data_IF_623258725784
#
_entry.id   IF_623258725784
#
_cell.length_a   1.000
_cell.length_b   1.000
_cell.length_c   1.000
_cell.angle_alpha   90.00
_cell.angle_beta   90.00
_cell.angle_gamma   90.00
#
_symmetry.space_group_name_H-M   'P 1'
#
loop_
_entity.id
_entity.type
_entity.pdbx_description
1 polymer ?
#
# COMPACT_ATOMS: atom_id res chain seq x y z
N UNK A 1 3.65 6.17 3.20
CA UNK A 1 4.38 5.69 1.94
C UNK A 1 3.46 4.42 1.35
N UNK A 2 3.70 4.12 -0.01
CA UNK A 2 3.28 2.91 -0.19
C UNK A 2 3.60 2.64 -1.49
N UNK A 3 3.08 1.22 -2.46
CA UNK A 3 3.77 1.19 -4.19
C UNK A 3 5.24 0.88 -4.03
N UNK A 4 5.90 0.12 -2.92
CA UNK A 4 7.54 -0.11 -2.71
C UNK A 4 7.68 -0.77 -3.80
N UNK A 5 6.54 -2.60 -4.06
CA UNK A 5 6.99 -3.88 -4.76
C UNK A 5 7.81 -4.19 -4.72
N UNK A 6 8.40 -4.42 -3.02
CA UNK A 6 9.91 -5.24 -3.19
C UNK A 6 10.19 -6.57 -3.62
N UNK A 7 11.19 -6.80 -4.32
CA UNK A 7 10.96 -8.05 -5.19
C UNK A 7 12.91 -8.18 -5.45
N UNK A 8 13.24 -9.29 -5.03
CA UNK A 8 14.57 -9.66 -5.35
C UNK A 8 15.37 -9.36 -6.23
N UNK A 9 14.64 -9.11 -7.66
CA UNK A 9 15.62 -8.59 -8.91
C UNK A 9 15.17 -6.88 -8.54
N UNK A 10 14.71 -6.82 -7.59
CA UNK A 10 14.90 -4.79 -7.15
C UNK A 10 15.58 -4.69 -6.11
N UNK A 11 16.80 -5.11 -5.94
CA UNK A 11 17.71 -4.63 -4.69
C UNK A 11 17.82 -3.53 -4.73
N UNK A 12 18.31 -2.38 -5.65
CA UNK A 12 18.34 -0.94 -4.99
C UNK A 12 17.24 -0.32 -4.43
N UNK A 13 16.05 -0.79 -4.84
CA UNK A 13 14.73 -0.34 -3.86
C UNK A 13 14.68 -0.76 -2.83
N UNK A 14 14.40 -2.40 -2.44
CA UNK A 14 15.07 -2.82 -1.32
C UNK A 14 16.20 -2.09 -0.32
N UNK A 15 17.35 -1.77 -0.67
CA UNK A 15 18.31 -1.08 -0.31
C UNK A 15 18.07 0.32 0.74
N UNK A 16 17.53 1.12 -1.09
CA UNK A 16 16.73 2.24 -0.14
C UNK A 16 15.58 2.31 0.85
N UNK A 17 14.62 1.55 0.81
CA UNK A 17 13.74 1.08 1.98
C UNK A 17 14.22 0.77 3.03
N UNK A 18 15.34 -0.08 3.19
CA UNK A 18 16.12 -0.46 4.25
C UNK A 18 16.90 0.75 5.26
N UNK A 19 17.58 1.63 4.45
CA UNK A 19 17.89 3.11 4.51
C UNK A 19 17.00 3.79 5.10
N UNK A 20 16.10 4.48 4.70
CA UNK A 20 15.12 4.78 5.15
C UNK A 20 14.65 3.74 6.27
N UNK A 21 14.07 3.28 6.69
CA UNK A 21 13.53 2.85 8.35
C UNK A 21 14.82 2.61 9.31
N UNK A 22 16.37 3.00 8.41
CA UNK A 22 17.59 2.52 9.71
C UNK A 22 17.39 4.12 10.04
N UNK A 23 17.44 5.04 8.91
CA UNK A 23 17.40 6.35 9.19
C UNK A 23 15.88 7.46 9.53
N UNK A 24 15.28 8.22 8.69
CA UNK A 24 14.39 8.97 8.58
C UNK A 24 13.49 8.35 9.30
N UNK A 25 12.85 7.30 8.92
CA UNK A 25 11.38 6.68 9.67
C UNK A 25 11.38 6.37 11.14
N UNK A 26 12.83 6.57 12.00
CA UNK A 26 13.14 6.08 13.34
C UNK A 26 12.48 7.53 13.78
N UNK A 27 13.09 8.92 13.37
CA UNK A 27 12.51 10.28 13.57
C UNK A 27 10.93 10.25 13.84
N UNK A 28 9.94 9.33 13.00
CA UNK A 28 8.79 9.62 13.12
C UNK A 28 7.97 9.08 14.47
N UNK A 29 7.01 9.36 14.57
CA UNK A 29 5.86 8.97 15.74
C UNK A 29 5.39 7.55 15.42
N UNK A 30 4.87 8.13 14.12
CA UNK A 30 4.21 6.69 13.12
C UNK A 30 4.31 6.99 11.69
N UNK A 31 4.72 5.69 11.41
CA UNK A 31 5.04 5.07 9.80
C UNK A 31 3.47 4.28 8.85
N UNK A 32 3.15 4.98 8.23
CA UNK A 32 1.87 4.16 7.57
C UNK A 32 2.32 3.43 6.11
N UNK A 33 2.28 2.47 5.87
CA UNK A 33 2.39 1.94 5.11
C UNK A 33 1.34 1.25 3.86
N UNK A 34 0.82 2.34 2.89
CA UNK A 34 -0.79 2.48 2.32
C UNK A 34 -0.62 0.99 1.34
N UNK A 35 0.06 -0.52 1.48
CA UNK A 35 -0.21 -1.15 0.72
C UNK A 35 0.84 -1.67 -0.53
N UNK A 36 0.81 -2.45 -1.49
CA UNK A 36 1.96 -2.69 -2.39
C UNK A 36 3.47 -2.50 -2.02
N UNK A 37 3.69 -3.47 -0.43
CA UNK A 37 5.24 -3.17 -0.05
C UNK A 37 6.31 -3.90 -0.71
N UNK A 38 5.02 -4.99 -0.97
CA UNK A 38 6.39 -6.30 -1.81
C UNK A 38 5.32 -6.00 -3.46
N UNK A 39 6.15 -6.75 -4.30
CA UNK A 39 5.53 -6.90 -5.02
C UNK A 39 4.65 -8.54 -5.67
N UNK A 40 4.87 -9.20 -4.82
CA UNK A 40 4.08 -10.09 -4.49
C UNK A 40 4.54 -10.97 -3.32
N UNK A 41 2.87 -10.97 -2.27
CA UNK A 41 3.12 -11.39 -0.92
C UNK A 41 2.56 -12.95 -0.84
N UNK A 42 2.91 -14.36 -0.86
CA UNK A 42 2.19 -15.61 -1.18
C UNK A 42 2.01 -15.76 0.01
N UNK A 43 2.10 -15.55 1.16
CA UNK A 43 1.87 -16.14 2.64
C UNK A 43 3.17 -15.85 3.50
N UNK A 44 2.88 -16.24 4.58
CA UNK A 44 3.95 -15.54 5.69
C UNK A 44 5.22 -17.25 6.09
N UNK A 45 4.77 -17.51 5.60
CA UNK A 45 5.52 -19.04 5.16
C UNK A 45 6.72 -18.76 4.66
N UNK A 46 6.70 -17.57 3.67
CA UNK A 46 7.99 -17.71 2.77
C UNK A 46 8.95 -16.92 3.27
N UNK A 47 10.24 -17.61 3.42
CA UNK A 47 11.40 -17.40 4.05
C UNK A 47 12.31 -16.95 2.89
N UNK A 48 12.52 -16.12 1.95
CA UNK A 48 13.20 -16.00 0.90
C UNK A 48 14.32 -14.87 2.16
N UNK A 49 15.38 -14.26 1.65
CA UNK A 49 16.34 -13.36 1.80
C UNK A 49 15.95 -12.22 2.15
N UNK A 50 15.19 -11.60 1.33
CA UNK A 50 13.89 -10.38 1.30
C UNK A 50 13.35 -10.17 2.33
N UNK A 51 12.42 -11.26 2.17
CA UNK A 51 11.48 -10.85 3.20
C UNK A 51 12.11 -11.17 4.44
N UNK A 52 13.10 -12.04 4.84
CA UNK A 52 14.03 -11.61 6.51
C UNK A 52 14.73 -10.46 6.52
N UNK A 53 14.71 -9.71 5.48
CA UNK A 53 15.67 -8.67 5.94
C UNK A 53 14.61 -7.25 5.70
N UNK A 54 13.45 -7.71 5.11
CA UNK A 54 12.29 -6.39 5.31
C UNK A 54 11.71 -6.66 6.88
N UNK A 55 11.79 -7.95 7.43
CA UNK A 55 10.68 -8.22 8.47
C UNK A 55 11.53 -7.89 9.74
N UNK A 56 13.23 -8.33 9.67
CA UNK A 56 14.23 -7.88 10.74
C UNK A 56 14.19 -6.23 10.83
N UNK A 57 14.09 -5.17 9.85
CA UNK A 57 14.09 -4.05 9.69
C UNK A 57 13.24 -3.23 10.07
N UNK A 58 11.28 -3.74 10.04
CA UNK A 58 10.62 -3.12 10.11
C UNK A 58 10.15 -3.58 12.19
N UNK A 59 11.05 -4.88 12.44
CA UNK A 59 11.07 -5.39 13.69
C UNK A 59 12.05 -4.21 14.50
N UNK A 60 12.98 -3.78 14.31
CA UNK A 60 13.85 -2.71 14.20
C UNK A 60 13.30 -1.60 14.81
N UNK A 61 12.94 -1.19 13.39
CA UNK A 61 12.15 0.09 13.42
C UNK A 61 11.08 0.27 15.06
N UNK A 62 10.26 -0.68 14.55
CA UNK A 62 8.96 -0.88 15.91
C UNK A 62 10.16 -0.99 16.76
N UNK A 63 10.97 -1.53 17.58
CA UNK A 63 11.53 -2.11 18.55
C UNK A 63 12.20 -0.29 19.34
N UNK A 64 12.36 0.90 18.02
CA UNK A 64 12.65 1.73 18.56
C UNK A 64 11.60 2.82 18.86
N UNK A 65 10.23 2.08 19.32
CA UNK A 65 9.58 3.33 19.50
C UNK A 65 8.64 3.86 18.23
N UNK A 66 8.48 3.96 16.61
CA UNK A 66 8.29 4.06 15.83
C UNK A 66 7.14 3.19 15.91
N UNK A 67 5.62 4.30 16.22
CA UNK A 67 4.15 2.96 15.58
C UNK A 67 4.35 3.12 13.86
N UNK A 68 4.52 1.26 13.76
CA UNK A 68 4.35 0.85 12.15
C UNK A 68 2.77 0.51 12.23
N UNK A 69 2.59 1.01 11.00
CA UNK A 69 0.90 -0.17 10.73
C UNK A 69 1.01 0.55 9.35
N UNK A 70 0.18 -0.74 8.37
CA UNK A 70 -0.04 -0.86 7.07
C UNK A 70 -1.45 -1.36 6.82
N UNK A 71 -1.81 -1.26 5.52
CA UNK A 71 -2.69 -1.50 4.64
C UNK A 71 -2.36 -2.22 3.74
N UNK A 72 -2.95 -3.80 3.15
CA UNK A 72 -2.98 -4.42 2.43
C UNK A 72 -3.26 -4.16 1.21
N UNK A 73 -2.13 -3.74 0.36
CA UNK A 73 -2.34 -4.01 -0.98
C UNK A 73 -3.04 -4.67 -1.44
N UNK A 74 -3.00 -4.88 -3.40
CA UNK A 74 -3.50 -5.97 -4.01
C UNK A 74 -2.08 -7.11 -4.67
N UNK A 75 -1.18 -6.86 -4.36
CA UNK A 75 -0.32 -7.39 -4.62
C UNK A 75 0.28 -8.26 -2.92
N UNK A 76 -0.33 -7.75 -1.78
CA UNK A 76 0.44 -8.50 -0.72
C UNK A 76 -1.11 -8.55 0.59
N UNK A 77 -1.96 -8.74 0.03
CA UNK A 77 -3.17 -9.29 0.65
C UNK A 77 -3.03 -10.25 1.15
N UNK A 78 -2.14 -10.92 1.23
CA UNK A 78 -1.94 -12.45 2.07
C UNK A 78 -0.99 -12.17 3.38
N UNK A 79 -0.19 -10.87 3.21
CA UNK A 79 0.21 -10.80 4.92
C UNK A 79 -1.20 -10.92 6.19
N UNK A 80 -0.39 -11.94 6.78
CA UNK A 80 -1.06 -12.50 8.06
C UNK A 80 -0.34 -11.75 9.44
N UNK A 81 -1.03 -12.94 10.38
CA UNK A 81 -0.29 -12.91 11.56
C UNK A 81 0.85 -12.68 11.99
N UNK A 82 1.68 -14.04 11.27
CA UNK A 82 3.22 -14.07 11.84
C UNK A 82 3.54 -12.76 11.14
N UNK A 83 3.72 -12.13 10.21
CA UNK A 83 4.62 -11.09 9.84
C UNK A 83 4.01 -10.05 10.53
N UNK A 84 2.75 -10.06 11.07
CA UNK A 84 2.82 -8.89 11.86
C UNK A 84 3.18 -9.07 13.71
N UNK A 85 3.25 -10.10 13.79
CA UNK A 85 3.65 -10.23 15.43
C UNK A 85 5.36 -10.13 15.33
N UNK A 86 6.23 -11.04 13.73
CA UNK A 86 7.84 -11.02 13.91
C UNK A 86 8.28 -9.21 14.18
N UNK A 87 7.39 -8.42 13.07
CA UNK A 87 7.36 -7.41 12.84
C UNK A 87 7.52 -5.73 13.64
N UNK A 88 5.96 -6.31 14.14
CA UNK A 88 5.38 -5.49 15.82
C UNK A 88 4.52 -4.46 14.60
N UNK A 89 4.16 -4.32 13.72
CA UNK A 89 3.54 -3.47 12.77
C UNK A 89 1.69 -3.97 12.82
N UNK A 90 1.05 -2.85 13.18
CA UNK A 90 -0.54 -3.38 13.05
C UNK A 90 -1.17 -3.36 11.83
N UNK A 91 -1.86 -4.19 11.48
CA UNK A 91 -2.88 -4.51 10.26
C UNK A 91 -3.65 -2.86 10.51
N UNK A 92 -4.09 -2.63 9.39
CA UNK A 92 -5.49 -1.65 9.49
C UNK A 92 -6.33 -2.21 8.67
N UNK A 93 -7.51 -1.71 8.86
CA UNK A 93 -8.92 -2.28 7.97
C UNK A 93 -8.70 -0.87 6.44
N UNK A 94 -9.21 -1.54 5.72
CA UNK A 94 -9.19 -0.89 4.60
C UNK A 94 -10.50 -0.96 3.93
N UNK A 95 -10.89 0.74 4.23
CA UNK A 95 -10.53 1.59 4.54
C UNK A 95 -10.34 2.02 5.96
N UNK A 96 -9.52 2.54 6.14
CA UNK A 96 -9.01 3.37 7.99
C UNK A 96 -9.27 4.39 7.83
N UNK A 97 -10.01 5.25 8.55
CA UNK A 97 -10.24 6.42 9.26
C UNK A 97 -9.54 6.74 10.32
N UNK A 98 -9.14 7.89 10.75
CA UNK A 98 -7.74 8.17 11.23
C UNK A 98 -7.76 10.22 11.80
N UNK A 99 -7.48 10.43 12.79
CA UNK A 99 -7.59 11.59 12.80
C UNK A 99 -5.82 12.29 13.00
N UNK A 100 -5.65 13.39 12.28
CA UNK A 100 -3.99 14.05 12.09
C UNK A 100 -4.30 15.08 12.37
N UNK A 101 -3.97 15.47 13.86
CA UNK A 101 -4.00 17.46 14.31
C UNK A 101 -5.55 17.65 14.01
N UNK A 102 -6.48 16.98 14.58
CA UNK A 102 -7.90 17.03 14.75
C UNK A 102 -8.38 16.74 13.55
N UNK A 103 -8.08 16.26 11.89
CA UNK A 103 -8.78 16.26 10.88
C UNK A 103 -8.46 15.28 10.19
N UNK A 104 -9.80 14.79 10.10
CA UNK A 104 -10.16 13.58 9.53
C UNK A 104 -9.69 13.09 8.38
N UNK A 105 -9.32 12.20 8.68
CA UNK A 105 -8.23 11.59 7.01
C UNK A 105 -8.40 10.37 7.15
N UNK A 106 -8.87 10.06 5.83
CA UNK A 106 -9.00 8.86 5.35
C UNK A 106 -7.99 8.06 4.63
N UNK A 107 -7.23 6.39 5.51
CA UNK A 107 -5.92 5.59 5.09
C UNK A 107 -6.57 4.97 3.68
N UNK A 108 -6.39 4.61 2.52
CA UNK A 108 -6.44 4.02 2.00
C UNK A 108 -5.41 2.88 0.77
N UNK A 109 -5.98 2.09 0.30
CA UNK A 109 -4.69 1.36 -0.42
C UNK A 109 -4.75 2.29 -1.76
N UNK A 110 -5.86 1.86 -2.36
CA UNK A 110 -6.69 2.87 -3.61
C UNK A 110 -7.37 1.67 -4.82
N UNK A 111 -7.29 0.89 -4.50
CA UNK A 111 -7.73 -0.39 -5.60
C UNK A 111 -9.20 -0.30 -5.55
N UNK A 112 -9.67 0.05 -4.68
CA UNK A 112 -11.34 0.47 -4.68
C UNK A 112 -11.82 1.41 -4.87
N UNK A 113 -11.13 2.38 -5.20
CA UNK A 113 -11.72 3.60 -5.95
C UNK A 113 -11.90 3.42 -7.61
N UNK A 114 -10.86 2.16 -8.38
CA UNK A 114 -11.05 2.37 -9.45
C UNK A 114 -12.20 1.72 -10.12
N UNK A 115 -13.34 1.83 -10.28
CA UNK A 115 -14.30 1.35 -10.18
C UNK A 115 -14.64 0.97 -11.27
N UNK A 116 -14.29 1.96 -12.00
CA UNK A 116 -14.60 1.34 -13.92
C UNK A 116 -13.79 0.27 -14.13
N UNK A 117 -12.72 -0.13 -13.24
CA UNK A 117 -12.13 -1.35 -14.21
C UNK A 117 -13.16 -2.70 -13.66
N UNK A 118 -14.22 -2.54 -14.07
CA UNK A 118 -15.30 -3.86 -13.55
C UNK A 118 -14.48 -5.22 -13.51
N UNK A 119 -13.47 -5.67 -14.42
CA UNK A 119 -12.76 -6.65 -14.48
C UNK A 119 -11.68 -7.31 -12.97
N UNK A 120 -11.03 -5.95 -12.85
CA UNK A 120 -10.41 -6.21 -11.65
C UNK A 120 -11.30 -5.93 -10.41
N UNK A 121 -12.33 -5.24 -10.45
CA UNK A 121 -12.67 -5.15 -9.23
C UNK A 121 -13.32 -6.98 -8.92
N UNK A 122 -13.88 -7.13 -9.92
CA UNK A 122 -14.25 -8.64 -9.94
C UNK A 122 -12.98 -9.64 -9.79
N UNK A 123 -11.96 -9.63 -9.91
CA UNK A 123 -11.03 -10.57 -9.46
C UNK A 123 -10.66 -10.36 -7.90
N UNK A 124 -10.48 -8.58 -7.93
CA UNK A 124 -10.49 -8.57 -6.25
C UNK A 124 -11.29 -9.20 -5.31
N UNK A 125 -13.00 -8.89 -5.75
CA UNK A 125 -13.39 -10.13 -4.56
C UNK A 125 -13.44 -11.85 -4.49
N UNK A 126 -13.11 -12.23 -5.69
CA UNK A 126 -12.54 -13.29 -5.56
C UNK A 126 -11.54 -13.96 -4.91
N UNK A 127 -10.17 -13.02 -4.78
CA UNK A 127 -8.93 -13.50 -4.25
C UNK A 127 -9.08 -13.13 -2.82
N UNK A 128 -9.74 -12.00 -2.76
CA UNK A 128 -10.33 -11.59 -1.09
C UNK A 128 -11.40 -12.38 -0.47
N UNK A 129 -11.73 -13.12 -1.13
CA UNK A 129 -12.53 -14.41 -0.26
C UNK A 129 -11.77 -14.76 0.46
N UNK A 130 -12.69 -15.01 1.65
CA UNK A 130 -11.44 -15.74 2.85
C UNK A 130 -11.12 -17.24 2.33
N UNK A 131 -12.26 -18.24 1.55
CA UNK A 131 -12.16 -19.39 0.96
C UNK A 131 -10.75 -19.29 0.39
N UNK A 132 -10.98 -18.63 -0.77
CA UNK A 132 -10.22 -18.51 -1.83
C UNK A 132 -8.70 -18.20 -1.13
N UNK A 133 -8.56 -17.10 -0.45
CA UNK A 133 -7.37 -17.55 0.31
C UNK A 133 -6.48 -18.44 1.19
N UNK A 134 -7.86 -19.17 2.26
CA UNK A 134 -7.48 -20.88 2.80
C UNK A 134 -6.47 -21.95 1.44
N UNK A 135 -7.73 -21.68 0.62
CA UNK A 135 -7.40 -23.16 -0.31
C UNK A 135 -6.24 -22.56 -1.27
N UNK A 136 -5.83 -20.97 -1.55
CA UNK A 136 -4.50 -20.68 -1.63
C UNK A 136 -3.63 -20.84 -0.91
N UNK A 137 -3.74 -20.70 0.33
CA UNK A 137 -1.92 -20.81 1.11
C UNK A 137 -2.52 -22.11 1.66
N UNK A 138 -2.77 -22.90 1.24
CA UNK A 138 -3.22 -24.53 1.57
C UNK A 138 -1.87 -25.59 0.16
N UNK A 139 -1.78 -24.25 -0.67
CA UNK A 139 -0.74 -24.83 -1.59
C UNK A 139 0.27 -24.98 -1.22
N UNK A 140 1.56 -26.33 -1.65
CA UNK A 140 3.02 -25.74 -1.40
C UNK A 140 3.60 -24.17 -1.98
N UNK A 141 4.75 -24.05 -1.13
CA UNK A 141 5.47 -22.17 -1.75
C UNK A 141 5.61 -22.70 -2.97
N UNK A 142 6.35 -23.31 -3.96
CA UNK A 142 6.18 -23.77 -4.97
C UNK A 142 5.34 -23.37 -6.21
N UNK A 143 3.77 -24.23 -5.56
CA UNK A 143 2.80 -23.83 -6.36
C UNK A 143 2.30 -22.41 -6.50
N UNK A 144 2.51 -22.10 -4.80
CA UNK A 144 2.02 -20.35 -4.78
C UNK A 144 2.63 -18.97 -5.66
N UNK A 145 3.88 -19.74 -6.12
CA UNK A 145 5.06 -19.04 -6.32
C UNK A 145 4.72 -18.64 -8.05
N UNK A 146 4.41 -19.79 -8.73
CA UNK A 146 3.82 -20.08 -9.75
C UNK A 146 2.67 -19.35 -10.39
N UNK A 147 1.54 -19.76 -9.66
CA UNK A 147 0.26 -19.11 -9.48
C UNK A 147 0.56 -17.26 -9.59
N UNK A 148 1.37 -16.78 -8.40
CA UNK A 148 1.66 -15.26 -8.16
C UNK A 148 2.19 -15.03 -9.90
N UNK A 149 3.54 -15.29 -9.99
CA UNK A 149 4.02 -15.38 -11.69
C UNK A 149 3.12 -15.43 -12.95
N UNK A 150 2.15 -16.25 -12.33
CA UNK A 150 0.97 -16.11 -13.83
C UNK A 150 0.30 -15.40 -13.77
N UNK A 151 -0.12 -14.76 -12.49
CA UNK A 151 -1.19 -13.82 -12.30
C UNK A 151 -0.47 -12.51 -12.95
N UNK A 152 0.57 -12.20 -12.28
CA UNK A 152 1.66 -11.05 -12.26
C UNK A 152 1.96 -10.83 -14.01
N UNK A 153 2.31 -11.85 -14.96
CA UNK A 153 2.16 -11.63 -16.40
C UNK A 153 1.00 -11.49 -16.75
N UNK A 154 -0.31 -12.13 -16.76
CA UNK A 154 -1.21 -11.94 -17.41
C UNK A 154 -2.00 -10.27 -16.78
N UNK A 155 -1.63 -9.67 -15.73
CA UNK A 155 -1.66 -8.39 -15.42
C UNK A 155 -1.28 -7.51 -15.90
N UNK A 156 0.07 -8.06 -16.52
CA UNK A 156 0.88 -7.30 -17.23
C UNK A 156 0.38 -6.81 -18.73
N UNK A 157 0.00 -8.07 -19.28
CA UNK A 157 -0.77 -7.97 -20.36
C UNK A 157 -1.98 -7.29 -20.38
N UNK A 158 -2.85 -7.36 -19.99
CA UNK A 158 -4.06 -7.08 -20.03
C UNK A 158 -4.09 -5.36 -19.25
N UNK A 159 -2.92 -5.09 -18.68
CA UNK A 159 -2.85 -3.30 -18.11
C UNK A 159 -2.06 -2.33 -19.54
N UNK A 160 -1.34 -3.22 -20.27
CA UNK A 160 -0.89 -2.86 -21.52
C UNK A 160 -2.24 -2.74 -22.74
N UNK A 161 -3.58 -3.03 -22.31
CA UNK A 161 -4.36 -3.07 -23.21
C UNK A 161 -5.41 -2.00 -22.66
N UNK A 162 -5.37 -1.63 -21.67
CA UNK A 162 -6.06 -0.41 -21.27
C UNK A 162 -5.80 0.84 -21.39
N UNK A 163 -6.81 1.36 -21.08
CA UNK A 163 -6.41 3.14 -20.85
C UNK A 163 -6.16 3.54 -19.91
N UNK A 164 -5.33 4.53 -19.82
CA UNK A 164 -4.64 5.20 -18.73
C UNK A 164 -5.48 5.97 -17.92
N UNK A 165 -7.30 6.30 -18.25
CA UNK A 165 -8.65 6.74 -17.71
C UNK A 165 -9.36 5.35 -17.26
N UNK A 166 -8.89 4.44 -17.43
CA UNK A 166 -9.69 3.22 -16.96
C UNK A 166 -8.87 2.59 -15.46
N UNK A 167 -7.79 2.83 -15.70
CA UNK A 167 -6.91 2.89 -14.64
C UNK A 167 -6.70 3.61 -13.61
N UNK A 168 -7.29 4.83 -13.71
CA UNK A 168 -7.02 5.84 -12.63
C UNK A 168 -8.29 5.61 -11.83
N UNK A 169 -8.29 6.34 -10.50
CA UNK A 169 -9.39 6.45 -9.59
C UNK A 169 -11.07 6.85 -10.07
N UNK A 170 -11.84 6.58 -10.01
CA UNK A 170 -13.06 7.21 -10.48
C UNK A 170 -13.32 8.44 -9.42
N UNK A 171 -13.50 9.70 -10.18
CA UNK A 171 -14.07 11.12 -9.36
C UNK A 171 -15.00 10.64 -8.26
N UNK A 172 -16.18 10.62 -8.84
CA UNK A 172 -17.36 10.66 -7.92
C UNK A 172 -17.08 9.64 -6.77
N UNK A 173 -16.77 8.67 -7.15
CA UNK A 173 -16.39 7.14 -6.06
C UNK A 173 -15.75 7.75 -5.34
N UNK A 174 -14.77 8.09 -5.31
CA UNK A 174 -13.72 9.43 -4.40
C UNK A 174 -14.64 10.45 -3.34
N UNK A 175 -15.29 11.01 -4.16
CA UNK A 175 -16.33 12.30 -3.06
C UNK A 175 -17.27 11.65 -2.83
N UNK A 176 -18.09 10.35 -2.70
CA UNK A 176 -18.60 9.54 -2.45
C UNK A 176 -18.09 8.46 -1.40
N UNK A 177 -17.20 8.34 -1.04
CA UNK A 177 -16.25 7.66 -0.27
C UNK A 177 -15.75 8.52 1.48
N UNK A 178 -14.93 10.39 0.50
CA UNK A 178 -15.15 10.66 1.41
C UNK A 178 -16.32 11.29 2.30
N UNK A 179 -17.39 11.24 1.36
CA UNK A 179 -18.80 11.36 2.97
C UNK A 179 -19.21 10.73 3.15
N UNK A 180 -19.24 8.87 2.83
CA UNK A 180 -19.53 8.19 3.51
C UNK A 180 -18.94 7.86 4.70
N UNK A 181 -17.89 8.26 4.81
CA UNK A 181 -16.51 8.33 6.10
C UNK A 181 -16.47 9.20 6.53
N UNK A 182 -17.58 10.30 6.15
CA UNK A 182 -17.11 11.60 7.33
C UNK A 182 -15.25 12.18 6.65
N UNK A 183 -14.79 12.28 6.12
CA UNK A 183 -13.51 12.59 5.70
C UNK A 183 -13.40 13.88 5.56
N UNK A 184 -12.36 14.67 5.40
CA UNK A 184 -11.90 15.70 4.77
C UNK A 184 -10.44 15.41 3.86
N UNK A 185 -10.01 14.44 4.42
CA UNK A 185 -8.34 13.83 3.40
C UNK A 185 -8.48 12.87 3.16
N UNK A 186 -7.98 12.33 2.17
CA UNK A 186 -8.14 11.17 1.85
C UNK A 186 -5.98 10.60 1.02
N UNK A 187 -5.55 9.77 1.38
CA UNK A 187 -4.63 9.36 1.33
C UNK A 187 -4.52 7.59 0.68
N UNK A 188 -4.10 8.21 -0.15
CA UNK A 188 -3.74 6.59 -1.16
C UNK A 188 -3.02 6.33 -1.57
N UNK A 189 -2.50 5.27 -2.13
CA UNK A 189 -1.26 4.50 -3.11
C UNK A 189 -1.96 4.28 -4.71
N UNK A 190 -1.39 3.30 -5.70
CA UNK A 190 -2.01 2.12 -6.09
C UNK A 190 -1.65 2.77 -7.76
N UNK A 191 -2.21 4.13 -7.80
CA UNK A 191 -2.13 4.75 -9.11
C UNK A 191 -1.31 5.16 -10.06
N UNK A 192 0.16 4.72 -9.06
CA UNK A 192 1.63 4.93 -9.65
C UNK A 192 1.38 6.94 -9.42
N UNK A 193 0.61 7.74 -9.75
CA UNK A 193 0.12 8.99 -9.96
C UNK A 193 0.52 9.99 -8.90
N UNK A 194 1.71 10.43 -8.45
CA UNK A 194 1.30 11.29 -7.09
C UNK A 194 1.36 12.84 -7.88
N UNK A 195 0.25 12.77 -6.73
CA UNK A 195 -0.43 14.14 -7.24
C UNK A 195 -1.29 14.80 -5.76
N UNK A 196 -1.48 15.98 -5.98
CA UNK A 196 -2.13 16.32 -4.35
C UNK A 196 -3.67 17.02 -5.25
N UNK A 197 -4.64 16.14 -5.08
CA UNK A 197 -5.95 17.11 -5.84
C UNK A 197 -7.11 17.59 -4.24
N UNK A 198 -7.81 18.57 -5.16
CA UNK A 198 -9.01 19.16 -4.05
C UNK A 198 -9.80 19.05 -4.74
N UNK A 199 -11.18 18.71 -3.97
CA UNK A 199 -12.73 18.29 -4.51
C UNK A 199 -13.02 19.14 -3.94
N UNK A 200 -14.97 19.58 -4.42
CA UNK A 200 -15.49 20.20 -3.69
C UNK A 200 -16.64 18.62 -2.90
N UNK A 201 -17.22 19.00 -2.13
CA UNK A 201 -17.91 17.98 -1.48
C UNK A 201 -18.75 18.79 -0.33
N UNK A 202 -20.30 18.86 -0.54
CA UNK A 202 -20.76 19.68 0.08
C UNK A 202 -20.93 21.53 0.64
N UNK A 203 -20.06 21.63 -0.49
CA UNK A 203 -19.68 23.29 -0.64
C UNK A 203 -18.17 23.31 0.35
N UNK A 204 -17.38 22.18 0.45
CA UNK A 204 -16.32 22.24 1.08
C UNK A 204 -15.46 21.90 0.37
N UNK A 205 -13.95 22.52 0.45
CA UNK A 205 -12.62 21.93 -0.25
C UNK A 205 -11.92 20.79 0.68
N UNK A 206 -12.10 19.40 -0.15
CA UNK A 206 -11.48 18.40 0.20
C UNK A 206 -10.04 17.75 -0.32
N UNK A 207 -9.31 17.22 0.49
CA UNK A 207 -8.22 16.94 -0.47
C UNK A 207 -8.04 15.48 -0.78
N UNK A 208 -7.35 15.10 -1.76
CA UNK A 208 -7.10 14.02 -2.19
C UNK A 208 -5.33 13.73 -2.21
N UNK A 209 -4.82 12.77 -1.38
CA UNK A 209 -2.97 12.91 -1.87
C UNK A 209 -2.81 11.62 -2.49
N UNK A 210 -2.06 11.26 -3.61
CA UNK A 210 -1.88 10.48 -4.17
C UNK A 210 -0.10 10.27 -3.38
N UNK A 211 0.33 9.09 -3.45
CA UNK A 211 1.84 8.72 -2.77
C UNK A 211 2.31 7.91 -4.62
N UNK A 212 3.82 8.54 -4.41
CA UNK A 212 4.32 7.63 -5.35
C UNK A 212 4.95 6.50 -5.17
N UNK A 213 5.03 5.69 -5.99
CA UNK A 213 5.51 4.07 -6.41
C UNK A 213 7.37 4.72 -5.91
N UNK A 214 7.98 3.65 -5.56
CA UNK A 214 8.78 3.65 -5.43
C UNK A 214 9.72 2.41 -6.62
N UNK A 215 10.88 3.44 -6.71
CA UNK A 215 11.88 2.65 -7.72
C UNK A 215 13.56 2.60 -7.12
N UNK A 216 14.20 2.32 -8.39
CA UNK A 216 16.06 2.44 -7.55
C UNK A 216 15.69 4.06 -8.11
N UNK A 217 16.68 4.56 -6.99
CA UNK A 217 16.98 5.99 -6.69
C UNK A 217 15.85 7.22 -6.65
N UNK A 218 14.40 6.65 -6.90
CA UNK A 218 13.32 7.25 -6.82
C UNK A 218 12.28 6.59 -5.82
N UNK A 219 12.11 7.21 -4.75
CA UNK A 219 11.00 6.91 -3.90
C UNK A 219 10.51 8.61 -3.02
N UNK A 220 9.18 8.63 -2.46
CA UNK A 220 8.52 9.56 -1.80
C UNK A 220 7.89 8.79 -0.53
N UNK A 221 7.77 9.48 0.49
CA UNK A 221 7.38 9.82 1.72
C UNK A 221 6.49 10.98 1.68
N UNK A 222 5.54 10.94 1.94
CA UNK A 222 4.24 12.25 2.34
C UNK A 222 4.38 12.00 4.33
N UNK A 223 4.77 13.38 4.70
CA UNK A 223 5.70 13.38 6.15
C UNK A 223 4.29 14.63 6.57
N UNK A 224 4.17 14.35 7.73
CA UNK A 224 2.76 15.62 8.12
C UNK A 224 3.80 16.21 9.87
N UNK A 225 4.50 17.24 9.98
CA UNK A 225 4.50 17.79 11.08
C UNK A 225 4.14 18.89 11.31
N UNK A 226 4.85 19.84 12.18
CA UNK A 226 3.99 20.96 12.75
C UNK A 226 4.34 22.45 11.86
N UNK A 227 4.70 22.47 10.23
CA UNK A 227 5.05 22.60 9.23
C UNK A 227 4.24 22.77 8.10
N UNK A 228 3.13 21.70 8.84
CA UNK A 228 1.95 20.85 7.66
C UNK A 228 2.71 19.59 7.15
N UNK A 229 2.30 19.43 5.60
CA UNK A 229 1.94 18.16 4.88
C UNK A 229 3.37 18.61 3.92
N UNK A 230 4.40 17.55 3.66
CA UNK A 230 5.45 17.82 2.98
C UNK A 230 5.80 16.47 2.11
N UNK A 231 6.25 16.23 0.46
CA UNK A 231 6.47 15.39 0.19
C UNK A 231 8.46 15.21 0.40
N UNK A 232 8.66 14.02 1.08
CA UNK A 232 10.04 13.75 1.13
C UNK A 232 10.61 13.12 0.00
N UNK A 233 11.63 13.44 -0.63
CA UNK A 233 12.23 12.66 -1.86
C UNK A 233 13.13 11.39 -1.49
N UNK A 234 13.16 9.93 -1.28
CA UNK A 234 13.76 9.19 -0.96
C UNK A 234 14.84 8.86 -2.06
N UNK A 235 16.21 9.09 -1.14
CA UNK A 235 17.20 8.19 -2.58
C UNK A 235 18.27 7.23 -1.51
#
# INVERSE_FOLDING_TARGET
MSDLHLAPDQPATLDCFLRFLAGRARAARRLYILGDLFDAWIGDDDETAMHRAVRAALRELTASGTECALLHGNRDFLIGRAFLRETGCRLLPDPCRILIDGEPTLLMHGDRLCTDDLAYQRFRRRVRNPLVKRLFLWKSLASRRAIAADYRRRSAEANSAKTATIMDVNQQTVVDTLRRHGATRLIHGHTHRPADHVHALDGRAVQRLVLAEWRAGMGEALSHASLGWRRLPIA
#
